data_IF_219813357741
#
_entry.id   IF_219813357741
#
_cell.length_a   1.000
_cell.length_b   1.000
_cell.length_c   1.000
_cell.angle_alpha   90.00
_cell.angle_beta   90.00
_cell.angle_gamma   90.00
#
_symmetry.space_group_name_H-M   'P 1'
#
loop_
_entity.id
_entity.type
_entity.pdbx_description
1 polymer ?
#
# COMPACT_ATOMS: atom_id res chain seq x y z
N UNK A 1 -21.39 17.20 18.15
CA UNK A 1 -21.71 15.51 17.89
C UNK A 1 -21.14 14.68 16.90
N UNK A 2 -19.97 13.84 17.50
CA UNK A 2 -19.15 13.43 16.64
C UNK A 2 -19.79 11.84 16.88
N UNK A 3 -19.55 11.05 15.22
CA UNK A 3 -19.65 9.82 15.10
C UNK A 3 -18.71 9.38 14.13
N UNK A 4 -17.91 8.14 14.75
CA UNK A 4 -16.91 7.59 14.00
C UNK A 4 -17.12 6.17 13.91
N UNK A 5 -17.03 6.20 12.69
CA UNK A 5 -16.67 4.27 12.29
C UNK A 5 -15.54 3.63 11.50
N UNK A 6 -14.69 2.97 12.60
CA UNK A 6 -13.28 2.09 12.07
C UNK A 6 -14.18 0.90 12.09
N UNK A 7 -13.96 -0.09 11.50
CA UNK A 7 -14.15 -1.28 11.68
C UNK A 7 -13.00 -1.91 11.53
N UNK A 8 -12.24 -2.90 12.54
CA UNK A 8 -10.72 -3.52 12.84
C UNK A 8 -9.86 -2.63 13.09
N UNK A 9 -8.70 -3.07 13.83
CA UNK A 9 -7.41 -2.34 14.14
C UNK A 9 -7.10 -0.85 14.36
N UNK A 10 -7.47 0.00 15.23
CA UNK A 10 -6.52 0.50 15.98
C UNK A 10 -5.67 1.80 15.67
N UNK A 11 -6.25 2.51 14.83
CA UNK A 11 -5.87 4.32 14.56
C UNK A 11 -6.11 5.15 14.40
N UNK A 12 -7.03 6.51 14.85
CA UNK A 12 -7.27 7.20 13.61
C UNK A 12 -6.01 8.11 13.58
N UNK A 13 -5.00 8.31 12.43
CA UNK A 13 -3.73 9.15 12.45
C UNK A 13 -4.27 10.81 11.63
N UNK A 14 -3.89 12.17 12.82
CA UNK A 14 -4.15 12.78 12.59
C UNK A 14 -3.27 13.21 11.54
N UNK A 15 -4.00 13.57 9.86
CA UNK A 15 -3.07 14.04 9.09
C UNK A 15 -3.25 16.11 9.05
N UNK A 16 -2.21 16.17 10.38
CA UNK A 16 -1.49 17.67 10.51
C UNK A 16 -0.09 17.82 9.65
N UNK A 17 0.13 18.51 9.08
CA UNK A 17 1.55 19.01 8.85
C UNK A 17 1.65 18.91 7.28
N UNK A 18 2.61 19.54 6.38
CA UNK A 18 2.81 20.22 5.00
C UNK A 18 3.45 18.72 4.61
N UNK A 19 4.38 17.55 5.01
CA UNK A 19 5.19 16.74 5.03
C UNK A 19 4.27 15.33 4.53
N UNK A 20 3.55 15.19 3.67
CA UNK A 20 2.85 14.16 2.93
C UNK A 20 4.15 13.61 2.51
N UNK A 21 4.50 12.98 2.82
CA UNK A 21 5.63 11.94 1.93
C UNK A 21 5.16 10.91 0.70
N UNK A 22 5.49 11.21 -0.57
CA UNK A 22 4.55 10.87 -1.73
C UNK A 22 5.08 9.81 -1.82
N UNK A 23 4.75 9.09 -0.99
CA UNK A 23 5.21 7.24 -1.66
C UNK A 23 4.86 6.89 -2.51
N UNK A 24 5.01 5.93 -3.20
CA UNK A 24 4.75 5.66 -4.51
C UNK A 24 3.04 5.26 -4.87
N UNK A 25 2.85 5.45 -4.95
CA UNK A 25 0.76 5.15 -5.67
C UNK A 25 -0.05 5.72 -4.18
N UNK A 26 0.09 6.39 -3.34
CA UNK A 26 -1.24 6.63 -2.60
C UNK A 26 -2.00 7.48 -3.32
N UNK A 27 -2.90 6.52 -3.92
CA UNK A 27 -3.87 7.36 -4.88
C UNK A 27 -4.95 7.65 -3.44
N UNK A 28 -5.95 8.59 -4.24
CA UNK A 28 -7.50 8.25 -2.98
C UNK A 28 -8.43 8.17 -4.40
N UNK A 29 -9.40 7.63 -3.53
CA UNK A 29 -10.60 7.27 -4.75
C UNK A 29 -11.92 7.93 -3.62
N UNK A 30 -12.40 8.52 -4.10
CA UNK A 30 -13.84 9.28 -3.55
C UNK A 30 -15.05 9.51 -3.80
N UNK A 31 -15.99 9.68 -2.67
CA UNK A 31 -17.14 9.23 -3.23
C UNK A 31 -18.27 10.40 -2.52
N UNK A 32 -18.04 11.60 -3.16
CA UNK A 32 -18.56 12.90 -2.81
C UNK A 32 -19.45 13.06 -2.12
N UNK A 33 -21.04 12.39 -2.86
CA UNK A 33 -22.00 12.10 -1.58
C UNK A 33 -22.26 11.70 -0.51
N UNK A 34 -21.17 11.16 0.12
CA UNK A 34 -20.99 10.76 0.65
C UNK A 34 -19.78 11.28 2.14
N UNK A 35 -19.28 12.51 1.38
CA UNK A 35 -17.82 13.28 1.82
C UNK A 35 -16.86 12.33 2.47
N UNK A 36 -16.88 11.15 1.46
CA UNK A 36 -15.86 10.64 1.47
C UNK A 36 -14.57 10.24 1.25
N UNK A 37 -13.00 10.16 1.30
CA UNK A 37 -11.87 10.16 0.76
C UNK A 37 -11.03 8.74 1.43
N UNK A 38 -10.80 7.65 0.62
CA UNK A 38 -10.20 6.28 1.02
C UNK A 38 -9.14 6.43 0.22
N UNK A 39 -7.76 6.50 1.34
CA UNK A 39 -6.26 6.32 0.50
C UNK A 39 -6.32 5.50 0.15
N UNK A 40 -5.72 5.11 -0.73
CA UNK A 40 -6.20 3.06 -1.81
C UNK A 40 -4.46 2.77 -1.77
N UNK A 41 -4.40 2.01 -0.26
CA UNK A 41 -2.89 1.36 -0.13
C UNK A 41 -2.57 -0.04 -0.65
N UNK A 42 -2.08 -0.20 -1.85
CA UNK A 42 -1.82 -1.40 -2.74
C UNK A 42 -1.52 -2.60 -1.74
N UNK A 43 -2.53 -3.41 -1.79
CA UNK A 43 -2.24 -4.76 -1.40
C UNK A 43 -2.59 -4.98 0.10
N UNK A 44 -3.18 -3.75 0.79
CA UNK A 44 -4.01 -3.94 1.49
C UNK A 44 -5.93 -3.46 1.68
N UNK A 45 -6.34 -4.26 0.99
CA UNK A 45 -8.01 -4.22 0.51
C UNK A 45 -8.21 -3.63 -0.55
N UNK A 46 -6.91 -2.56 -1.19
CA UNK A 46 -7.29 -2.14 -2.11
C UNK A 46 -8.15 -1.96 -3.30
N UNK A 47 -8.35 -3.64 -3.65
CA UNK A 47 -9.26 -3.44 -4.88
C UNK A 47 -10.44 -3.81 -4.51
N UNK A 48 -10.98 -4.19 -3.34
CA UNK A 48 -12.08 -4.00 -2.66
C UNK A 48 -12.69 -2.92 -2.10
N UNK A 49 -12.11 -2.13 -1.54
CA UNK A 49 -12.54 -0.64 -0.81
C UNK A 49 -12.23 0.08 -2.41
N UNK A 50 -11.52 0.00 -3.27
CA UNK A 50 -11.71 0.57 -5.06
C UNK A 50 -12.90 0.67 -5.35
N UNK A 51 -13.71 -0.94 -5.22
CA UNK A 51 -14.80 -1.41 -5.86
C UNK A 51 -16.04 -0.51 -5.21
N UNK A 52 -15.87 -0.73 -3.91
CA UNK A 52 -16.43 -0.24 -2.47
C UNK A 52 -17.00 1.35 -3.43
N UNK A 53 -15.65 2.38 -3.06
CA UNK A 53 -15.75 3.93 -3.20
C UNK A 53 -16.60 3.82 -5.27
N UNK A 54 -16.02 3.03 -5.88
CA UNK A 54 -16.82 2.87 -7.27
C UNK A 54 -18.32 2.96 -7.28
N UNK A 55 -18.90 2.15 -6.28
CA UNK A 55 -20.25 1.99 -5.91
C UNK A 55 -20.66 3.10 -5.53
N UNK A 56 -20.29 3.57 -4.35
CA UNK A 56 -20.90 4.92 -3.60
C UNK A 56 -20.69 6.45 -4.54
N UNK A 57 -20.04 6.04 -5.60
CA UNK A 57 -19.63 6.96 -6.37
C UNK A 57 -20.46 7.29 -7.25
N UNK A 58 -21.13 5.88 -8.10
CA UNK A 58 -21.63 6.05 -8.87
C UNK A 58 -22.55 4.46 -8.42
N UNK A 59 -23.69 4.58 -8.07
CA UNK A 59 -24.12 3.36 -7.70
C UNK A 59 -24.85 2.44 -9.37
N UNK A 60 -25.73 3.46 -9.95
CA UNK A 60 -26.08 2.82 -11.13
C UNK A 60 -25.19 2.68 -12.04
N UNK A 61 -24.37 3.17 -12.54
CA UNK A 61 -23.14 3.19 -13.42
C UNK A 61 -22.38 1.80 -13.08
N UNK A 62 -22.36 1.20 -11.53
CA UNK A 62 -21.46 -0.21 -10.86
C UNK A 62 -22.78 -1.17 -11.14
N UNK A 63 -23.16 -0.82 -10.79
CA UNK A 63 -24.36 -1.91 -10.44
C UNK A 63 -24.88 -2.56 -12.20
N UNK A 64 -25.32 -1.60 -12.83
CA UNK A 64 -25.35 -1.81 -14.26
C UNK A 64 -24.14 -2.56 -15.03
N UNK A 65 -22.71 -1.92 -14.90
CA UNK A 65 -22.14 -2.85 -15.46
C UNK A 65 -21.38 -4.12 -15.17
N UNK A 66 -21.68 -3.97 -13.54
CA UNK A 66 -21.24 -5.80 -12.74
C UNK A 66 -22.38 -6.60 -13.27
N UNK A 67 -23.33 -6.43 -12.86
CA UNK A 67 -24.88 -6.97 -13.44
C UNK A 67 -24.88 -7.86 -14.92
N UNK A 68 -24.53 -6.87 -15.90
CA UNK A 68 -24.81 -7.22 -17.67
C UNK A 68 -23.55 -7.48 -17.73
N UNK A 69 -21.85 -7.32 -17.34
CA UNK A 69 -20.94 -7.80 -18.24
C UNK A 69 -19.98 -8.68 -17.58
N UNK A 70 -20.87 -9.11 -16.43
CA UNK A 70 -19.88 -10.43 -15.79
C UNK A 70 -18.44 -10.03 -15.35
N UNK A 71 -18.37 -8.55 -14.59
CA UNK A 71 -17.04 -7.64 -14.71
C UNK A 71 -15.93 -8.79 -13.64
N UNK A 72 -15.06 -8.98 -14.49
CA UNK A 72 -13.66 -9.23 -13.56
C UNK A 72 -13.35 -8.15 -11.97
N UNK A 73 -12.33 -8.33 -11.42
CA UNK A 73 -11.93 -7.82 -10.25
C UNK A 73 -11.41 -6.79 -11.03
N UNK A 74 -10.34 -6.54 -11.86
CA UNK A 74 -9.40 -6.08 -12.88
C UNK A 74 -10.22 -4.58 -13.18
N UNK A 75 -11.76 -5.27 -13.99
CA UNK A 75 -12.17 -4.65 -14.45
C UNK A 75 -13.08 -3.59 -13.76
N UNK A 76 -13.55 -4.12 -12.51
CA UNK A 76 -14.37 -3.55 -11.36
C UNK A 76 -13.61 -2.68 -11.10
N UNK A 77 -12.42 -2.70 -10.65
CA UNK A 77 -11.40 -1.83 -10.46
C UNK A 77 -10.94 -0.57 -11.13
N UNK A 78 -11.47 -0.52 -12.00
CA UNK A 78 -10.87 0.17 -13.41
C UNK A 78 -12.15 1.49 -13.76
N UNK A 79 -13.32 0.95 -13.17
CA UNK A 79 -14.78 0.88 -13.76
C UNK A 79 -14.87 2.61 -13.45
N UNK A 80 -14.42 3.05 -12.28
CA UNK A 80 -14.28 4.43 -11.65
C UNK A 80 -13.14 5.69 -12.18
N UNK A 81 -11.90 4.65 -12.38
CA UNK A 81 -10.43 5.18 -11.63
C UNK A 81 -10.51 6.46 -12.84
N UNK A 82 -10.95 6.83 -13.56
CA UNK A 82 -10.41 8.38 -14.23
C UNK A 82 -11.23 9.33 -13.78
N UNK A 83 -12.58 8.80 -12.70
CA UNK A 83 -13.51 10.11 -12.52
C UNK A 83 -13.48 9.97 -11.27
N UNK A 84 -13.26 8.90 -10.08
CA UNK A 84 -13.22 8.92 -8.59
C UNK A 84 -11.80 9.25 -8.19
N UNK A 85 -10.50 9.21 -9.21
CA UNK A 85 -9.45 8.99 -8.23
C UNK A 85 -8.87 10.34 -8.55
N UNK A 86 -8.18 10.46 -7.37
CA UNK A 86 -6.81 11.89 -7.32
C UNK A 86 -6.21 11.68 -6.56
N UNK A 87 -4.94 12.20 -6.42
CA UNK A 87 -3.27 11.59 -6.50
C UNK A 87 -2.61 12.03 -4.89
N UNK A 88 -3.28 13.13 -4.47
CA UNK A 88 -3.11 13.49 -2.92
C UNK A 88 -4.58 13.94 -2.22
N UNK A 89 -4.62 14.52 -1.25
CA UNK A 89 -5.69 14.63 -0.40
C UNK A 89 -6.04 16.33 -0.81
N UNK A 90 -4.66 17.00 -1.42
CA UNK A 90 -5.17 18.46 -1.56
C UNK A 90 -5.67 17.93 -2.99
N UNK A 91 -5.27 17.41 -3.78
CA UNK A 91 -6.58 17.46 -5.05
C UNK A 91 -7.96 17.15 -4.71
N UNK A 92 -8.05 16.42 -3.99
CA UNK A 92 -9.76 16.24 -3.90
C UNK A 92 -10.22 17.50 -2.91
N UNK A 93 -9.11 17.98 -2.07
CA UNK A 93 -9.36 19.22 -0.90
C UNK A 93 -9.69 20.37 -2.01
N UNK A 94 -9.14 20.78 -2.86
CA UNK A 94 -9.21 21.31 -4.02
C UNK A 94 -10.40 21.28 -4.54
N UNK A 95 -11.09 20.15 -5.12
CA UNK A 95 -11.88 19.54 -5.91
C UNK A 95 -13.12 19.67 -5.34
N UNK A 96 -13.76 19.17 -4.20
CA UNK A 96 -14.98 18.95 -3.73
C UNK A 96 -14.90 20.13 -1.82
N UNK A 97 -13.77 21.37 -1.60
CA UNK A 97 -13.72 21.76 -0.36
C UNK A 97 -13.84 20.92 1.00
N UNK A 98 -12.81 20.59 1.42
CA UNK A 98 -12.54 19.49 2.21
C UNK A 98 -13.26 19.29 3.61
N UNK A 99 -14.04 20.06 3.91
CA UNK A 99 -14.73 20.41 5.64
C UNK A 99 -15.76 19.54 5.72
N UNK A 100 -15.67 18.66 6.70
CA UNK A 100 -16.45 17.68 7.30
C UNK A 100 -16.06 16.31 6.29
N UNK A 101 -15.52 16.10 5.73
CA UNK A 101 -14.84 15.01 5.06
C UNK A 101 -14.27 13.93 6.67
N UNK A 102 -14.67 12.38 6.13
CA UNK A 102 -14.19 11.56 6.49
C UNK A 102 -13.41 10.32 5.51
N UNK A 103 -11.96 10.59 6.26
CA UNK A 103 -10.87 10.53 5.34
C UNK A 103 -10.30 8.78 6.07
N UNK A 104 -10.20 8.05 4.96
CA UNK A 104 -10.27 6.61 5.66
C UNK A 104 -8.69 6.04 4.93
N UNK A 105 -7.65 4.91 5.56
CA UNK A 105 -6.58 4.61 4.94
C UNK A 105 -6.91 2.89 5.52
N UNK A 106 -6.77 1.77 4.86
CA UNK A 106 -6.53 0.31 5.20
C UNK A 106 -5.09 0.33 5.14
N UNK A 107 -4.98 -0.49 6.26
CA UNK A 107 -2.81 -0.76 6.00
C UNK A 107 -3.21 -2.25 6.31
N UNK A 108 -2.15 -3.07 6.49
CA UNK A 108 -1.38 -4.36 6.45
C UNK A 108 0.32 -4.31 6.92
N UNK A 109 0.02 -5.38 7.34
CA UNK A 109 1.84 -5.94 7.79
C UNK A 109 2.14 -5.74 6.32
N UNK A 110 3.59 -4.59 6.75
CA UNK A 110 4.46 -4.79 5.68
C UNK A 110 5.25 -5.70 4.63
N UNK A 111 5.61 -6.88 5.69
CA UNK A 111 6.17 -8.50 5.26
C UNK A 111 4.76 -9.09 4.64
N UNK A 112 3.72 -9.02 4.81
CA UNK A 112 2.64 -9.90 4.43
C UNK A 112 2.21 -8.96 2.97
N UNK A 113 2.44 -7.91 2.97
CA UNK A 113 2.22 -6.86 2.02
C UNK A 113 3.25 -6.94 1.05
N UNK A 114 4.90 -7.24 1.25
CA UNK A 114 5.73 -7.56 0.12
C UNK A 114 5.41 -8.68 -0.35
N UNK A 115 5.22 -9.71 0.45
CA UNK A 115 4.72 -11.03 -0.07
C UNK A 115 3.71 -11.40 -1.30
N UNK A 116 2.91 -10.10 -0.62
CA UNK A 116 1.48 -10.29 -1.71
C UNK A 116 1.61 -9.44 -3.01
N UNK A 117 2.58 -8.52 -3.13
CA UNK A 117 3.34 -8.05 -3.84
C UNK A 117 3.51 -8.61 -4.95
N UNK A 118 5.07 -9.38 -4.36
CA UNK A 118 5.57 -10.39 -4.91
C UNK A 118 5.02 -11.74 -6.05
N UNK A 119 4.39 -12.57 -4.75
CA UNK A 119 3.18 -13.64 -5.60
C UNK A 119 2.61 -13.17 -6.82
N UNK A 120 1.84 -11.72 -6.53
CA UNK A 120 1.43 -11.19 -7.40
C UNK A 120 1.89 -11.11 -8.96
N UNK A 121 2.76 -10.59 -8.88
CA UNK A 121 3.96 -9.78 -10.02
C UNK A 121 4.80 -10.39 -10.54
N UNK A 122 5.52 -12.22 -9.60
CA UNK A 122 6.12 -12.71 -10.36
C UNK A 122 6.54 -14.42 -10.26
N UNK A 123 4.84 -14.56 -9.17
CA UNK A 123 4.47 -15.93 -9.79
C UNK A 123 3.69 -16.00 -10.41
N UNK A 124 2.00 -15.65 -9.96
CA UNK A 124 0.68 -15.80 -10.59
C UNK A 124 0.66 -14.82 -11.90
N UNK A 125 1.14 -13.49 -12.15
CA UNK A 125 0.57 -12.94 -13.44
C UNK A 125 1.61 -12.31 -13.63
N UNK A 126 2.83 -12.37 -14.11
CA UNK A 126 3.78 -11.82 -14.93
C UNK A 126 3.66 -10.81 -16.44
N UNK A 127 3.56 -9.54 -16.46
CA UNK A 127 2.47 -8.82 -17.45
C UNK A 127 3.93 -7.64 -17.02
N UNK A 128 3.62 -7.49 -18.63
CA UNK A 128 4.61 -6.05 -19.49
C UNK A 128 5.85 -6.67 -19.85
N UNK A 129 6.59 -5.73 -20.18
CA UNK A 129 7.75 -5.55 -21.18
C UNK A 129 8.65 -6.35 -20.20
N UNK A 130 9.14 -5.93 -18.62
CA UNK A 130 9.81 -6.28 -17.81
C UNK A 130 9.59 -7.01 -16.13
N UNK A 131 8.71 -8.28 -16.52
CA UNK A 131 7.76 -8.84 -15.31
C UNK A 131 8.99 -9.18 -14.13
N UNK A 132 8.40 -8.94 -13.02
CA UNK A 132 8.88 -9.06 -11.87
C UNK A 132 10.71 -8.55 -12.24
N UNK A 133 10.25 -7.47 -12.83
CA UNK A 133 11.74 -6.93 -12.59
C UNK A 133 13.24 -7.31 -14.08
N UNK A 134 12.34 -8.28 -14.30
CA UNK A 134 13.81 -8.99 -14.71
C UNK A 134 13.96 -10.45 -14.15
N UNK A 135 13.86 -10.70 -12.82
CA UNK A 135 14.21 -11.32 -12.09
C UNK A 135 13.31 -12.69 -12.20
N UNK A 136 12.40 -12.65 -12.24
CA UNK A 136 11.75 -14.19 -12.82
C UNK A 136 10.87 -14.40 -11.38
N UNK A 137 11.62 -15.58 -10.82
CA UNK A 137 11.05 -16.12 -9.80
C UNK A 137 12.20 -16.42 -8.61
N UNK A 138 13.58 -15.04 -9.08
CA UNK A 138 14.60 -14.89 -7.74
C UNK A 138 14.07 -13.66 -7.14
N UNK A 139 13.55 -14.55 -5.80
CA UNK A 139 13.38 -12.96 -4.88
C UNK A 139 14.23 -12.14 -4.38
N UNK A 140 15.76 -12.75 -4.38
CA UNK A 140 16.74 -12.03 -3.94
C UNK A 140 17.11 -10.97 -4.76
N UNK A 141 16.66 -10.92 -6.51
CA UNK A 141 17.54 -10.42 -7.42
C UNK A 141 15.94 -9.49 -7.39
N UNK A 142 14.74 -9.85 -7.38
CA UNK A 142 13.37 -8.67 -7.37
C UNK A 142 13.69 -7.75 -5.85
N UNK A 143 13.63 -8.42 -4.80
CA UNK A 143 13.68 -7.19 -3.65
C UNK A 143 14.93 -5.86 -3.58
N UNK A 144 16.35 -6.59 -3.96
CA UNK A 144 17.29 -5.48 -4.43
C UNK A 144 16.85 -4.57 -5.63
N UNK A 145 16.20 -4.83 -6.69
CA UNK A 145 16.02 -4.31 -7.62
C UNK A 145 15.07 -3.07 -7.29
N UNK A 146 13.92 -3.59 -6.41
CA UNK A 146 12.59 -2.79 -5.97
C UNK A 146 13.03 -1.63 -5.19
N UNK A 147 14.34 -1.61 -4.35
CA UNK A 147 15.14 -1.11 -3.12
C UNK A 147 15.82 0.03 -3.85
N UNK A 148 16.21 -0.41 -5.09
CA UNK A 148 16.81 0.50 -5.72
C UNK A 148 16.45 1.63 -6.30
N UNK A 149 15.33 1.23 -7.34
CA UNK A 149 13.89 1.48 -7.62
C UNK A 149 13.17 2.50 -6.35
N UNK A 150 13.14 2.43 -5.64
CA UNK A 150 12.76 3.22 -4.39
C UNK A 150 13.72 4.26 -3.94
N UNK A 151 15.05 3.61 -3.72
CA UNK A 151 15.87 4.63 -3.45
C UNK A 151 16.09 5.91 -4.49
N UNK A 152 15.97 5.48 -5.71
CA UNK A 152 16.04 6.22 -6.94
C UNK A 152 15.05 7.57 -7.13
N UNK A 153 13.48 6.79 -6.73
CA UNK A 153 12.49 7.86 -6.50
C UNK A 153 12.48 9.10 -5.46
N UNK A 154 13.02 8.42 -4.78
CA UNK A 154 13.50 9.36 -3.18
C UNK A 154 14.71 10.30 -3.42
N UNK A 155 15.58 10.22 -4.14
CA UNK A 155 16.82 11.00 -4.71
C UNK A 155 15.95 12.00 -5.36
N UNK A 156 15.27 11.89 -6.43
CA UNK A 156 14.47 11.99 -7.11
C UNK A 156 13.73 13.43 -6.97
N UNK A 157 13.33 12.99 -5.86
CA UNK A 157 12.24 14.15 -5.10
C UNK A 157 13.09 14.98 -3.88
N UNK A 158 14.37 14.96 -3.98
CA UNK A 158 15.35 15.71 -2.94
C UNK A 158 14.42 15.74 -1.69
N UNK A 159 14.50 14.04 -1.19
CA UNK A 159 14.50 13.36 0.19
C UNK A 159 16.06 13.88 0.86
N UNK A 160 16.32 14.41 1.80
CA UNK A 160 17.07 14.76 2.27
C UNK A 160 18.47 13.85 2.43
N UNK A 161 19.91 13.59 2.60
CA UNK A 161 20.05 12.60 2.41
C UNK A 161 20.70 11.86 3.84
N UNK A 162 20.53 13.23 4.82
CA UNK A 162 20.73 12.36 5.83
C UNK A 162 19.39 12.03 6.55
N UNK A 163 18.52 12.10 5.96
CA UNK A 163 16.72 11.27 6.57
C UNK A 163 17.47 9.95 6.12
N UNK A 164 18.23 9.78 5.06
CA UNK A 164 18.16 8.60 4.27
C UNK A 164 19.63 8.16 4.93
N UNK A 165 20.48 8.69 5.43
CA UNK A 165 21.43 8.04 6.48
C UNK A 165 20.42 7.46 7.65
N UNK A 166 20.00 8.12 8.42
CA UNK A 166 19.57 8.22 9.54
C UNK A 166 18.35 6.65 9.55
N UNK A 167 17.60 5.93 8.94
CA UNK A 167 17.06 5.02 8.75
C UNK A 167 18.11 3.75 8.09
N UNK A 168 18.96 3.91 7.71
CA UNK A 168 20.32 3.27 7.40
C UNK A 168 20.72 3.11 9.30
N UNK A 169 20.99 3.43 9.92
CA UNK A 169 21.17 3.29 11.43
C UNK A 169 21.56 2.89 12.04
N UNK A 170 19.49 3.48 12.12
CA UNK A 170 18.85 2.56 13.22
C UNK A 170 18.49 1.45 13.28
N UNK A 171 18.36 1.06 11.76
CA UNK A 171 17.86 -0.30 11.47
C UNK A 171 19.21 -1.47 11.94
N UNK A 172 20.49 -0.71 12.73
CA UNK A 172 21.33 -1.70 12.78
C UNK A 172 21.62 -2.08 14.93
N UNK A 173 20.42 -1.06 14.98
CA UNK A 173 20.48 -1.12 16.81
C UNK A 173 19.49 -2.07 17.58
N UNK A 174 19.75 -3.12 17.62
CA UNK A 174 18.54 -3.91 18.66
C UNK A 174 17.89 -4.94 18.05
N UNK A 175 17.61 -6.23 18.64
CA UNK A 175 16.51 -6.95 18.39
C UNK A 175 15.71 -7.97 18.95
N UNK A 176 14.09 -8.21 18.61
CA UNK A 176 13.56 -9.56 19.71
C UNK A 176 12.23 -9.69 18.45
N UNK A 177 11.67 -10.92 17.99
CA UNK A 177 10.51 -11.69 18.17
C UNK A 177 9.29 -11.13 18.36
N UNK A 178 8.11 -11.50 17.25
CA UNK A 178 7.80 -13.19 16.88
C UNK A 178 6.17 -12.65 16.02
N UNK A 179 5.89 -13.92 15.45
CA UNK A 179 4.48 -14.22 14.93
C UNK A 179 3.91 -13.75 13.80
N UNK A 180 2.52 -14.15 13.35
CA UNK A 180 2.59 -14.92 12.49
C UNK A 180 0.85 -14.33 11.90
N UNK A 181 -0.36 -15.17 10.74
CA UNK A 181 0.08 -16.16 9.43
C UNK A 181 -1.27 -15.76 8.83
N UNK A 182 -1.35 -15.95 7.41
CA UNK A 182 -2.33 -15.90 6.58
C UNK A 182 -2.35 -16.37 5.05
N UNK A 183 -2.28 -17.46 4.72
CA UNK A 183 -1.69 -17.99 3.57
C UNK A 183 -1.46 -19.08 2.69
N UNK A 184 -1.22 -19.00 1.33
CA UNK A 184 -1.15 -20.21 0.27
C UNK A 184 -0.16 -20.63 -0.12
N UNK A 185 0.16 -21.79 -0.48
CA UNK A 185 1.09 -22.47 -0.19
C UNK A 185 2.92 -21.74 -1.17
N UNK A 186 2.83 -20.64 -2.09
CA UNK A 186 3.71 -20.28 -2.62
C UNK A 186 4.11 -18.98 -1.23
N UNK A 187 2.73 -18.78 -1.20
CA UNK A 187 2.74 -17.20 -0.04
C UNK A 187 3.45 -18.00 0.88
N UNK A 188 3.52 -18.89 1.94
CA UNK A 188 4.09 -19.73 3.31
C UNK A 188 5.20 -19.67 2.51
N UNK A 189 5.52 -20.67 0.94
CA UNK A 189 6.98 -20.67 1.03
C UNK A 189 7.88 -19.04 1.15
N UNK A 190 7.25 -18.34 0.00
CA UNK A 190 8.12 -17.04 -0.01
C UNK A 190 7.88 -15.84 1.14
N UNK A 191 7.00 -15.97 2.32
CA UNK A 191 6.57 -15.39 3.79
C UNK A 191 7.77 -15.97 4.57
N UNK A 192 8.20 -17.68 4.73
CA UNK A 192 8.86 -17.94 5.65
C UNK A 192 10.72 -17.95 4.67
N UNK A 193 10.44 -17.71 3.43
CA UNK A 193 12.07 -17.86 2.99
C UNK A 193 12.36 -16.38 3.22
N UNK A 194 11.45 -14.94 3.29
CA UNK A 194 11.64 -13.92 3.87
C UNK A 194 12.25 -13.79 5.40
N UNK A 195 11.08 -14.42 6.57
CA UNK A 195 11.41 -14.12 8.29
C UNK A 195 12.48 -15.20 8.08
N UNK A 196 12.57 -16.32 7.18
CA UNK A 196 14.36 -16.64 7.95
C UNK A 196 15.34 -16.08 7.16
N UNK A 197 15.41 -15.06 6.58
CA UNK A 197 16.70 -14.43 5.71
C UNK A 197 16.93 -12.72 5.83
N UNK A 198 17.98 -12.82 7.34
CA UNK A 198 17.97 -11.65 7.72
C UNK A 198 18.31 -10.32 6.24
N UNK A 199 19.07 -10.52 5.56
CA UNK A 199 19.30 -10.03 4.25
C UNK A 199 18.24 -9.63 3.41
N UNK A 200 17.33 -10.67 3.52
CA UNK A 200 16.00 -10.35 2.62
C UNK A 200 15.30 -9.59 3.56
N UNK A 201 15.02 -9.60 4.72
CA UNK A 201 14.06 -8.72 5.83
C UNK A 201 15.07 -7.37 5.84
N UNK A 202 16.12 -7.22 5.98
CA UNK A 202 16.35 -6.09 5.94
C UNK A 202 15.74 -4.61 4.95
N UNK A 203 16.21 -5.41 3.62
CA UNK A 203 15.43 -4.72 2.32
C UNK A 203 13.60 -4.77 2.48
N UNK A 204 12.97 -5.43 3.34
CA UNK A 204 11.29 -5.05 3.70
C UNK A 204 11.68 -3.94 4.80
N UNK A 205 12.62 -3.76 5.41
CA UNK A 205 12.42 -2.80 6.98
C UNK A 205 12.82 -1.99 6.14
N UNK A 206 13.60 -1.85 5.42
CA UNK A 206 14.39 -0.71 4.98
C UNK A 206 13.37 0.11 3.61
N UNK A 207 12.81 -0.46 2.79
CA UNK A 207 11.19 0.00 2.28
C UNK A 207 10.48 0.65 3.20
N UNK A 208 9.76 0.16 3.77
CA UNK A 208 8.88 0.04 4.66
C UNK A 208 8.86 0.42 6.14
N UNK A 209 9.94 1.38 6.67
CA UNK A 209 10.11 1.86 7.51
C UNK A 209 9.19 2.84 8.36
N UNK A 210 8.77 3.80 7.20
CA UNK A 210 7.82 4.48 7.90
C UNK A 210 6.52 3.69 8.04
N UNK A 211 6.20 2.79 7.36
CA UNK A 211 5.12 2.38 7.95
C UNK A 211 5.16 1.27 8.91
N UNK A 212 6.19 0.62 9.72
CA UNK A 212 6.60 0.56 10.70
C UNK A 212 6.60 1.50 12.12
N UNK A 213 7.12 2.39 11.54
CA UNK A 213 7.32 3.84 13.32
C UNK A 213 6.19 4.31 13.17
N UNK A 214 5.38 4.74 11.95
CA UNK A 214 4.16 5.56 11.89
C UNK A 214 2.85 4.90 12.21
N UNK A 215 2.77 3.87 11.63
CA UNK A 215 1.65 3.25 12.06
C UNK A 215 1.69 1.82 13.21
N UNK A 216 2.92 2.12 13.75
CA UNK A 216 3.15 1.00 15.00
C UNK A 216 2.97 -0.48 14.45
N UNK A 217 3.63 -0.85 13.43
CA UNK A 217 3.72 -2.02 13.13
C UNK A 217 4.78 -2.98 13.84
N UNK A 218 4.75 -4.46 14.59
CA UNK A 218 6.02 -4.70 15.15
C UNK A 218 7.26 -5.02 14.19
N UNK A 219 8.37 -4.50 14.39
CA UNK A 219 9.80 -4.58 13.38
C UNK A 219 9.72 -6.23 13.37
N UNK A 220 10.24 -6.77 12.30
CA UNK A 220 10.41 -8.02 12.02
C UNK A 220 11.80 -8.40 12.93
N UNK A 221 11.76 -10.20 13.06
CA UNK A 221 12.87 -10.46 13.93
C UNK A 221 14.26 -10.34 13.77
N UNK A 222 14.69 -9.26 14.47
CA UNK A 222 16.34 -9.33 14.14
C UNK A 222 16.31 -7.70 13.48
N UNK A 223 15.42 -6.65 13.62
CA UNK A 223 15.25 -5.12 13.55
C UNK A 223 14.62 -4.85 14.78
#
# INVERSE_FOLDING_TARGET
MLIYTLIYGAKTIPLKGKNAYKIRLVGFSVAPKFKMAHCVVHKSMSTVMTSIMCYLYNRTKYSRATQVKKLNEWQKYNLCQSENTYNSVFSVAKAFKFSNWSVSMITRDPVERFVSGYVDRCIRAPKGKNPCNGCDKNLTCFITAEYRKFMAINRKKHVPEDSLSFIRDELTANRRTSHTTAESPARTFYENRLRSNPFLMEYVVKMFYHDFVHLRYPFPDGF
#
